data_IF_191966556380
#
_entry.id   IF_191966556380
#
_cell.length_a   1.000
_cell.length_b   1.000
_cell.length_c   1.000
_cell.angle_alpha   90.00
_cell.angle_beta   90.00
_cell.angle_gamma   90.00
#
_symmetry.space_group_name_H-M   'P 1'
#
loop_
_entity.id
_entity.type
_entity.pdbx_description
1 polymer ?
#
# COMPACT_ATOMS: atom_id res chain seq x y z
N UNK A 1 -15.56 28.83 24.55
CA UNK A 1 -17.12 28.87 24.09
C UNK A 1 -16.76 27.23 23.58
N UNK A 2 -17.30 26.19 24.10
CA UNK A 2 -17.59 25.09 23.67
C UNK A 2 -18.19 25.32 22.71
N UNK A 3 -18.14 24.70 20.66
CA UNK A 3 -19.15 24.72 19.86
C UNK A 3 -19.93 23.81 19.92
N UNK A 4 -19.32 22.36 21.05
CA UNK A 4 -19.55 20.97 20.96
C UNK A 4 -20.71 21.59 22.22
N UNK A 5 -21.60 20.76 22.04
CA UNK A 5 -22.83 20.49 22.95
C UNK A 5 -22.38 19.32 24.16
N UNK A 6 -23.16 19.53 25.29
CA UNK A 6 -22.93 18.29 26.32
C UNK A 6 -23.27 16.62 26.05
N UNK A 7 -24.54 16.54 25.28
CA UNK A 7 -25.12 15.63 24.44
C UNK A 7 -24.12 14.69 22.91
N UNK A 8 -23.52 16.10 22.67
CA UNK A 8 -22.54 15.81 21.51
C UNK A 8 -21.35 14.63 22.28
N UNK A 9 -20.63 15.70 23.48
CA UNK A 9 -19.64 15.35 23.88
C UNK A 9 -19.95 13.90 24.51
N UNK A 10 -20.99 13.52 24.84
CA UNK A 10 -21.07 12.39 25.37
C UNK A 10 -21.31 11.25 24.46
N UNK A 11 -21.91 11.17 23.34
CA UNK A 11 -22.00 10.39 21.98
C UNK A 11 -20.49 10.13 21.73
N UNK A 12 -19.53 10.80 21.16
CA UNK A 12 -18.48 10.93 21.02
C UNK A 12 -17.43 10.58 21.89
N UNK A 13 -17.63 10.68 23.05
CA UNK A 13 -17.04 9.88 23.98
C UNK A 13 -17.68 8.36 24.09
N UNK A 14 -18.60 8.07 23.87
CA UNK A 14 -19.05 6.33 24.32
C UNK A 14 -18.40 5.50 22.88
N UNK A 15 -18.54 6.49 21.21
CA UNK A 15 -17.66 6.15 20.49
C UNK A 15 -16.55 5.50 20.75
N UNK A 16 -15.55 6.84 21.23
CA UNK A 16 -14.13 6.17 21.79
C UNK A 16 -13.88 5.13 22.27
N UNK A 17 -14.86 4.84 23.55
CA UNK A 17 -14.53 4.04 24.71
C UNK A 17 -15.12 2.70 23.95
N UNK A 18 -16.01 2.65 22.87
CA UNK A 18 -16.55 1.60 22.38
C UNK A 18 -15.33 0.81 21.27
N UNK A 19 -14.23 1.93 20.73
CA UNK A 19 -13.45 1.52 19.87
C UNK A 19 -12.04 0.78 20.69
N UNK A 20 -11.78 1.83 21.51
CA UNK A 20 -10.75 1.56 22.13
C UNK A 20 -11.14 0.05 23.20
N UNK A 21 -11.93 -0.56 23.44
CA UNK A 21 -12.52 -1.92 23.85
C UNK A 21 -12.31 -2.78 22.46
N UNK A 22 -12.62 -2.41 21.37
CA UNK A 22 -12.47 -3.21 20.53
C UNK A 22 -10.96 -3.46 20.09
N UNK A 23 -10.45 -2.36 20.23
CA UNK A 23 -8.63 -2.36 20.12
C UNK A 23 -8.33 -3.18 20.56
N UNK A 24 -8.44 -3.32 21.97
CA UNK A 24 -7.90 -3.50 23.17
C UNK A 24 -8.16 -5.31 22.82
N UNK A 25 -9.64 -5.84 22.42
CA UNK A 25 -10.02 -6.81 22.69
C UNK A 25 -9.10 -7.73 21.15
N UNK A 26 -9.02 -6.46 20.39
CA UNK A 26 -8.02 -7.42 18.91
C UNK A 26 -6.71 -7.21 19.97
N UNK A 27 -6.04 -6.69 20.47
CA UNK A 27 -4.35 -7.21 20.98
C UNK A 27 -4.64 -8.24 21.77
N UNK A 28 -5.60 -8.53 22.81
CA UNK A 28 -5.78 -9.70 23.72
C UNK A 28 -5.61 -10.78 22.96
N UNK A 29 -6.63 -11.00 22.09
CA UNK A 29 -6.78 -12.35 21.47
C UNK A 29 -5.49 -12.61 20.16
N UNK A 30 -4.87 -11.62 19.64
CA UNK A 30 -3.89 -11.47 18.88
C UNK A 30 -2.48 -11.33 19.61
N UNK A 31 -2.09 -11.46 20.73
CA UNK A 31 -1.08 -11.16 21.31
C UNK A 31 -0.11 -12.31 20.95
N UNK A 32 -0.15 -13.51 21.01
CA UNK A 32 1.03 -14.03 20.08
C UNK A 32 1.14 -14.11 18.91
N UNK A 33 0.05 -14.26 18.29
CA UNK A 33 0.35 -13.95 16.66
C UNK A 33 1.28 -12.34 16.33
N UNK A 34 1.12 -10.94 17.60
CA UNK A 34 1.88 -10.19 17.35
C UNK A 34 2.96 -10.38 17.92
N UNK A 35 3.28 -11.38 18.79
CA UNK A 35 4.35 -11.19 19.31
C UNK A 35 5.65 -12.31 18.12
N UNK A 36 4.95 -13.14 17.53
CA UNK A 36 5.55 -13.49 16.29
C UNK A 36 6.00 -12.63 14.98
N UNK A 37 5.00 -12.00 14.67
CA UNK A 37 5.61 -10.68 13.95
C UNK A 37 6.81 -10.26 14.41
N UNK A 38 7.23 -9.59 15.53
CA UNK A 38 8.48 -9.08 16.14
C UNK A 38 9.85 -10.29 15.85
N UNK A 39 9.67 -11.67 15.10
CA UNK A 39 10.69 -12.36 15.59
C UNK A 39 11.41 -12.34 14.45
N UNK A 40 12.29 -13.40 13.73
CA UNK A 40 12.54 -13.58 12.64
C UNK A 40 11.92 -14.30 11.41
N UNK A 41 11.87 -13.73 10.05
CA UNK A 41 11.06 -14.65 9.06
C UNK A 41 11.04 -16.10 9.51
N UNK A 42 12.54 -16.76 9.38
CA UNK A 42 12.43 -18.30 9.76
C UNK A 42 11.83 -18.55 11.09
N UNK A 43 11.53 -17.85 12.05
CA UNK A 43 11.17 -18.20 13.31
C UNK A 43 9.64 -18.64 12.90
N UNK A 44 8.85 -17.32 12.23
CA UNK A 44 7.77 -16.83 12.01
C UNK A 44 7.12 -18.08 11.09
N UNK A 45 8.04 -18.50 9.95
CA UNK A 45 7.58 -19.67 9.15
C UNK A 45 7.79 -20.90 9.87
N UNK A 46 8.61 -21.21 11.29
CA UNK A 46 8.93 -22.81 11.74
C UNK A 46 9.92 -23.44 10.69
N UNK A 47 10.55 -22.87 9.59
CA UNK A 47 11.79 -23.17 9.22
C UNK A 47 13.53 -22.66 9.04
N UNK A 48 14.14 -23.99 9.70
CA UNK A 48 15.56 -23.88 9.92
C UNK A 48 16.20 -22.91 8.81
N UNK A 49 15.81 -23.42 7.31
CA UNK A 49 16.45 -22.47 6.60
C UNK A 49 15.72 -22.25 5.50
N UNK A 50 15.57 -21.02 5.04
CA UNK A 50 14.81 -20.59 3.65
C UNK A 50 15.49 -21.16 2.30
N UNK A 51 16.70 -21.79 2.59
CA UNK A 51 17.47 -22.57 1.41
C UNK A 51 17.19 -23.47 0.19
N UNK A 52 16.28 -23.65 0.82
CA UNK A 52 15.53 -25.27 -0.02
C UNK A 52 14.02 -24.81 -0.78
N UNK A 53 13.48 -23.37 -0.27
CA UNK A 53 12.07 -22.89 -0.08
C UNK A 53 12.29 -22.63 -1.89
N UNK A 54 11.19 -22.53 -2.41
CA UNK A 54 11.64 -21.69 -4.18
C UNK A 54 10.89 -19.92 -3.76
N UNK A 55 11.69 -19.50 -4.56
CA UNK A 55 12.49 -18.23 -3.98
C UNK A 55 10.60 -17.42 -4.48
N UNK A 56 9.70 -18.27 -5.08
CA UNK A 56 7.98 -16.93 -5.20
C UNK A 56 7.44 -17.63 -4.27
N UNK A 57 7.72 -18.62 -2.90
CA UNK A 57 7.10 -19.32 -1.94
C UNK A 57 7.30 -18.05 -0.74
N UNK A 58 9.07 -17.71 -0.61
CA UNK A 58 9.85 -16.70 0.28
C UNK A 58 8.95 -15.63 0.17
N UNK A 59 8.93 -14.65 -1.21
CA UNK A 59 8.27 -14.16 -2.10
C UNK A 59 7.02 -13.47 -1.26
N UNK A 60 6.33 -14.74 -1.24
CA UNK A 60 4.47 -14.60 -0.93
C UNK A 60 4.45 -14.55 0.58
N UNK A 61 5.26 -15.46 1.62
CA UNK A 61 5.48 -15.17 2.88
C UNK A 61 5.87 -14.34 3.27
N UNK A 62 7.01 -12.98 2.53
CA UNK A 62 7.90 -12.14 3.29
C UNK A 62 6.40 -10.95 2.64
N UNK A 63 5.63 -10.78 1.61
CA UNK A 63 4.82 -9.95 1.36
C UNK A 63 3.75 -10.44 2.40
N UNK A 64 3.05 -11.56 2.62
CA UNK A 64 1.94 -11.73 3.66
C UNK A 64 2.38 -11.22 5.14
N UNK A 65 3.55 -11.26 5.94
CA UNK A 65 4.30 -10.59 6.96
C UNK A 65 4.28 -9.44 7.01
N UNK A 66 4.65 -8.64 5.68
CA UNK A 66 5.02 -7.47 5.67
C UNK A 66 3.68 -6.55 5.81
N UNK A 67 2.18 -7.28 5.21
CA UNK A 67 1.04 -6.81 5.31
C UNK A 67 0.62 -6.85 6.74
N UNK A 68 1.07 -7.76 7.16
CA UNK A 68 -0.03 -7.85 8.73
C UNK A 68 1.27 -7.11 10.22
N UNK A 69 2.43 -6.67 9.24
CA UNK A 69 2.99 -6.02 10.28
C UNK A 69 2.50 -4.62 10.04
N UNK A 70 1.70 -3.90 8.44
CA UNK A 70 1.61 -2.82 8.12
C UNK A 70 0.47 -2.62 8.91
N UNK A 71 -0.23 -3.80 9.15
CA UNK A 71 -2.27 -3.48 9.87
C UNK A 71 -1.80 -3.26 11.09
N UNK A 72 -1.15 -4.37 12.11
CA UNK A 72 -0.58 -4.21 13.44
C UNK A 72 -0.36 -2.56 13.47
N UNK A 73 0.73 -2.43 12.77
CA UNK A 73 1.24 -0.81 13.57
C UNK A 73 0.21 0.71 13.25
N UNK A 74 -0.89 0.28 12.37
CA UNK A 74 -1.66 1.19 12.04
C UNK A 74 -2.82 0.79 12.90
N UNK A 75 -3.22 -0.11 13.56
CA UNK A 75 -4.07 -0.83 14.78
C UNK A 75 -3.58 0.25 16.04
N UNK A 76 -1.64 -0.27 16.22
CA UNK A 76 -1.38 0.44 16.99
C UNK A 76 -1.28 2.01 17.24
N UNK A 77 -1.20 2.72 16.24
CA UNK A 77 -1.38 4.07 15.70
C UNK A 77 -2.91 4.41 16.00
N UNK A 78 -3.61 3.77 15.70
CA UNK A 78 -4.98 4.10 16.31
C UNK A 78 -5.61 3.93 17.74
N UNK A 79 -5.25 2.68 18.17
CA UNK A 79 -5.09 3.01 19.66
C UNK A 79 -4.55 4.04 20.48
N UNK A 80 -3.37 4.55 20.28
CA UNK A 80 -2.85 5.92 20.66
C UNK A 80 -3.56 7.30 20.27
N UNK A 81 -3.96 6.98 19.16
CA UNK A 81 -4.73 8.29 18.89
C UNK A 81 -6.04 8.27 19.89
N UNK A 82 -7.27 7.52 20.12
CA UNK A 82 -8.32 7.25 20.65
C UNK A 82 -7.95 7.63 21.90
N UNK A 83 -6.60 6.82 22.49
CA UNK A 83 -6.20 7.16 24.05
C UNK A 83 -5.83 8.32 23.98
N UNK A 84 -5.36 9.24 23.06
CA UNK A 84 -5.23 10.59 23.18
C UNK A 84 -6.73 11.62 23.14
N UNK A 85 -7.22 11.14 22.13
CA UNK A 85 -8.22 12.29 22.52
C UNK A 85 -9.21 11.82 23.66
N UNK A 86 -9.43 10.54 24.03
CA UNK A 86 -9.79 10.65 25.77
C UNK A 86 -9.35 11.15 26.45
N UNK A 87 -7.76 11.46 26.70
CA UNK A 87 -7.11 12.54 27.61
C UNK A 87 -7.30 13.55 27.06
N UNK A 88 -7.70 14.47 25.63
CA UNK A 88 -7.99 15.36 25.89
C UNK A 88 -9.46 16.35 25.68
N UNK A 89 -10.38 15.18 26.21
CA UNK A 89 -11.90 15.23 26.50
C UNK A 89 -11.39 15.47 28.33
N UNK A 90 -10.44 14.91 29.45
CA UNK A 90 -10.30 15.14 30.51
C UNK A 90 -9.67 16.74 30.76
N UNK A 91 -8.66 16.85 29.82
CA UNK A 91 -8.52 18.45 30.07
C UNK A 91 -9.16 19.61 29.28
N UNK A 92 -10.48 18.84 28.69
CA UNK A 92 -10.94 20.28 28.09
C UNK A 92 -10.48 20.64 26.77
N UNK A 93 -9.88 20.25 26.32
CA UNK A 93 -9.18 20.17 24.85
C UNK A 93 -9.65 20.11 23.88
N UNK A 94 -10.83 18.65 23.81
CA UNK A 94 -11.43 18.53 22.66
C UNK A 94 -12.24 19.11 21.81
N UNK A 95 -11.64 18.76 20.43
CA UNK A 95 -12.44 19.36 19.50
C UNK A 95 -11.73 20.68 18.98
N UNK A 96 -10.69 20.71 19.34
CA UNK A 96 -9.64 22.06 19.06
C UNK A 96 -8.23 21.64 18.38
N UNK A 97 -7.73 21.96 17.43
CA UNK A 97 -7.38 21.39 16.44
C UNK A 97 -5.39 21.69 17.30
N UNK A 98 -4.78 20.96 17.38
CA UNK A 98 -3.58 20.77 17.46
C UNK A 98 -2.60 21.91 17.13
N UNK A 99 -2.84 21.59 15.43
CA UNK A 99 -2.04 22.30 15.04
C UNK A 99 -2.12 24.10 14.70
N UNK A 100 -3.53 24.32 14.57
CA UNK A 100 -3.98 25.71 14.42
C UNK A 100 -4.88 26.40 15.45
N UNK A 101 -5.32 25.48 16.54
CA UNK A 101 -5.80 25.91 17.40
C UNK A 101 -7.60 26.19 17.31
N UNK A 102 -7.81 25.92 15.94
CA UNK A 102 -9.53 25.70 15.46
C UNK A 102 -10.08 25.28 15.79
N UNK A 103 -11.58 25.31 16.28
CA UNK A 103 -12.64 24.62 16.14
C UNK A 103 -12.51 23.09 15.38
N UNK A 104 -12.49 21.80 15.50
CA UNK A 104 -12.84 21.01 14.65
C UNK A 104 -14.57 20.57 14.35
N UNK A 105 -14.83 20.97 12.99
CA UNK A 105 -16.19 20.37 13.06
C UNK A 105 -17.06 19.45 13.35
N UNK A 106 -18.11 19.63 14.06
CA UNK A 106 -18.72 18.16 14.66
C UNK A 106 -19.13 17.16 13.90
N UNK A 107 -19.09 17.47 12.54
CA UNK A 107 -19.12 16.22 11.30
C UNK A 107 -18.01 15.54 10.91
N UNK A 108 -17.03 15.91 10.99
CA UNK A 108 -15.53 15.23 11.01
C UNK A 108 -15.31 14.28 12.75
N UNK A 109 -15.63 15.12 13.69
CA UNK A 109 -15.40 14.16 14.86
C UNK A 109 -16.20 13.09 14.84
N UNK A 110 -17.95 13.30 14.45
CA UNK A 110 -18.68 12.37 14.47
C UNK A 110 -17.74 11.21 12.71
N UNK A 111 -17.43 11.49 11.91
CA UNK A 111 -16.60 10.37 11.27
C UNK A 111 -15.32 9.68 11.86
N UNK A 112 -14.70 10.55 12.37
CA UNK A 112 -13.42 10.39 13.05
C UNK A 112 -13.57 11.35 14.37
N UNK A 113 -13.99 9.62 15.67
CA UNK A 113 -13.43 10.56 16.61
C UNK A 113 -12.60 11.21 17.28
N UNK A 114 -11.58 10.22 17.28
CA UNK A 114 -9.95 10.09 17.81
C UNK A 114 -9.18 11.70 16.66
N UNK A 115 -9.28 12.30 16.31
CA UNK A 115 -8.70 13.38 15.12
C UNK A 115 -8.65 14.29 16.27
N UNK A 116 -6.96 15.15 15.58
CA UNK A 116 -6.96 15.86 16.64
C UNK A 116 -6.48 17.62 16.01
N UNK A 117 -7.16 17.20 14.47
CA UNK A 117 -6.64 17.68 13.29
C UNK A 117 -7.83 18.13 12.12
N UNK A 118 -7.98 19.71 12.32
CA UNK A 118 -8.90 19.87 10.82
C UNK A 118 -8.57 19.64 10.04
N UNK A 119 -9.06 19.24 8.44
CA UNK A 119 -8.96 18.90 7.23
C UNK A 119 -7.56 19.44 6.57
N UNK A 120 -7.54 20.63 6.80
CA UNK A 120 -6.59 21.55 6.47
C UNK A 120 -5.01 21.20 6.44
N UNK A 121 -4.93 20.72 8.33
CA UNK A 121 -3.80 20.79 9.00
C UNK A 121 -3.79 19.24 9.14
N UNK A 122 -4.44 18.27 8.67
CA UNK A 122 -4.50 16.88 8.97
C UNK A 122 -2.33 16.61 8.12
N UNK A 123 -1.46 15.79 8.96
CA UNK A 123 -0.30 15.96 8.40
C UNK A 123 -0.48 14.86 7.32
N UNK A 124 0.12 15.30 6.06
CA UNK A 124 -0.45 14.09 4.81
C UNK A 124 0.94 13.71 4.71
N UNK A 125 0.54 12.27 4.62
CA UNK A 125 2.02 11.24 4.86
C UNK A 125 2.79 11.74 3.50
N UNK A 126 3.60 12.27 3.96
CA UNK A 126 4.46 12.62 3.01
C UNK A 126 5.34 11.24 2.67
N UNK A 127 5.07 10.83 1.07
CA UNK A 127 5.53 10.06 0.63
C UNK A 127 7.28 10.29 0.45
N UNK A 128 7.81 9.22 0.40
CA UNK A 128 9.50 9.19 0.17
C UNK A 128 9.76 9.40 -1.15
N UNK A 129 10.54 10.93 -1.72
CA UNK A 129 10.59 11.25 -2.94
C UNK A 129 11.71 10.17 -3.67
N UNK A 130 12.40 9.49 -2.80
CA UNK A 130 13.34 8.43 -3.12
C UNK A 130 12.08 7.25 -3.66
N UNK A 131 12.38 7.38 -4.83
CA UNK A 131 11.64 5.99 -5.75
C UNK A 131 12.73 4.81 -6.18
N UNK A 132 12.52 3.96 -6.15
CA UNK A 132 13.87 3.03 -6.55
C UNK A 132 14.02 3.55 -8.10
N UNK A 133 15.92 3.05 -7.75
CA UNK A 133 16.33 3.02 -9.19
C UNK A 133 15.97 2.48 -10.18
N UNK A 134 15.34 1.18 -10.15
CA UNK A 134 14.26 0.84 -10.98
C UNK A 134 13.09 1.70 -11.84
N UNK A 135 12.98 2.32 -11.06
CA UNK A 135 11.74 3.52 -11.63
C UNK A 135 12.57 4.39 -12.72
N UNK A 136 13.96 4.82 -12.29
CA UNK A 136 14.41 5.58 -13.41
C UNK A 136 14.83 4.76 -14.76
N UNK A 137 14.62 3.30 -14.60
CA UNK A 137 15.00 2.11 -16.18
C UNK A 137 13.87 2.23 -16.20
N UNK A 138 12.71 1.92 -15.51
CA UNK A 138 11.49 1.78 -16.03
C UNK A 138 10.50 3.02 -16.50
N UNK A 139 10.66 2.62 -18.05
CA UNK A 139 9.89 3.44 -18.99
C UNK A 139 8.54 3.80 -18.18
N UNK A 140 8.03 4.77 -17.72
CA UNK A 140 6.31 4.97 -17.46
C UNK A 140 5.57 4.59 -18.30
N UNK A 141 5.00 4.15 -18.51
CA UNK A 141 3.88 3.70 -19.48
C UNK A 141 3.38 5.00 -19.83
N UNK A 142 3.47 5.11 -21.69
CA UNK A 142 3.51 6.54 -22.04
C UNK A 142 1.84 6.69 -21.68
N UNK A 143 1.51 8.64 -21.53
CA UNK A 143 0.04 9.08 -21.25
C UNK A 143 -0.45 8.60 -22.23
N UNK A 144 -1.37 7.19 -22.27
CA UNK A 144 -2.49 7.47 -23.22
C UNK A 144 -2.32 6.00 -23.80
N UNK A 145 -2.36 5.28 -22.94
CA UNK A 145 -2.47 3.92 -23.46
C UNK A 145 -3.54 3.49 -24.51
N UNK A 146 -3.53 3.71 -25.85
CA UNK A 146 -4.42 3.84 -26.76
C UNK A 146 -4.22 4.24 -28.00
N UNK A 147 -4.45 3.00 -29.18
CA UNK A 147 -4.30 3.75 -30.33
C UNK A 147 -3.46 4.35 -31.19
N UNK A 148 -2.49 5.13 -30.79
CA UNK A 148 -1.44 5.63 -32.09
C UNK A 148 -0.02 5.88 -31.31
N UNK A 149 1.03 5.18 -31.93
CA UNK A 149 2.07 5.74 -32.18
C UNK A 149 3.97 4.70 -32.33
N UNK A 150 3.56 3.69 -33.02
CA UNK A 150 5.09 2.59 -33.11
C UNK A 150 5.36 3.26 -34.18
N UNK A 151 5.25 4.48 -34.40
CA UNK A 151 6.09 5.11 -35.50
C UNK A 151 7.27 6.14 -35.36
N UNK A 152 7.73 6.29 -33.88
CA UNK A 152 8.75 7.53 -34.15
C UNK A 152 9.48 7.56 -32.50
N UNK A 153 8.89 6.18 -31.58
CA UNK A 153 9.96 6.17 -30.29
C UNK A 153 11.00 5.51 -30.47
N UNK A 154 12.42 6.16 -30.79
CA UNK A 154 13.88 5.75 -31.35
C UNK A 154 14.13 5.17 -29.72
N UNK A 155 13.47 4.49 -29.27
CA UNK A 155 14.38 3.16 -28.51
C UNK A 155 13.67 1.82 -28.40
N UNK A 156 14.61 1.14 -28.15
CA UNK A 156 14.09 -0.18 -29.07
C UNK A 156 13.04 -0.92 -27.78
N UNK A 157 11.48 -0.98 -27.87
CA UNK A 157 10.88 -1.35 -27.72
C UNK A 157 10.81 -2.93 -27.11
N UNK A 158 9.99 -3.74 -26.04
CA UNK A 158 9.72 -5.44 -25.95
C UNK A 158 9.22 -5.58 -27.02
N UNK A 159 7.97 -4.43 -27.28
CA UNK A 159 7.62 -4.60 -28.88
C UNK A 159 8.21 -5.27 -30.05
N UNK A 160 9.11 -4.52 -30.47
CA UNK A 160 10.12 -4.54 -31.16
C UNK A 160 11.72 -6.10 -30.97
N UNK A 161 11.41 -6.16 -30.14
CA UNK A 161 12.49 -7.13 -29.26
C UNK A 161 12.14 -8.39 -29.98
N UNK A 162 11.14 -9.11 -30.13
CA UNK A 162 11.09 -10.15 -31.16
C UNK A 162 11.32 -10.27 -32.64
N UNK A 163 11.11 -9.26 -33.56
CA UNK A 163 11.13 -8.97 -34.84
C UNK A 163 12.80 -8.28 -34.86
N UNK A 164 13.52 -8.14 -34.05
CA UNK A 164 15.03 -8.35 -33.80
C UNK A 164 15.72 -8.97 -33.64
N UNK A 165 15.48 -10.04 -32.98
CA UNK A 165 16.20 -11.05 -32.78
C UNK A 165 16.00 -12.00 -33.78
N UNK A 166 14.66 -11.92 -34.77
CA UNK A 166 14.28 -12.61 -36.01
C UNK A 166 15.11 -12.33 -36.69
N UNK A 167 15.66 -11.49 -36.90
CA UNK A 167 16.75 -11.14 -37.93
C UNK A 167 17.86 -11.71 -37.86
N UNK A 168 18.47 -12.10 -36.79
CA UNK A 168 19.58 -12.48 -36.14
C UNK A 168 19.10 -14.57 -36.58
N UNK A 169 18.23 -15.03 -37.08
CA UNK A 169 17.71 -16.20 -37.15
C UNK A 169 16.67 -16.81 -36.63
N UNK A 170 14.93 -17.17 -36.61
CA UNK A 170 14.28 -18.27 -36.51
C UNK A 170 14.52 -19.05 -36.93
N UNK A 171 14.25 -20.56 -35.63
CA UNK A 171 14.07 -21.48 -36.00
C UNK A 171 12.85 -22.32 -37.21
N UNK A 172 12.24 -21.43 -37.41
CA UNK A 172 11.02 -21.37 -38.41
C UNK A 172 11.55 -21.70 -39.88
N UNK A 173 10.71 -22.85 -40.12
CA UNK A 173 11.32 -23.13 -41.29
C UNK A 173 9.60 -23.13 -42.26
N UNK A 174 10.34 -22.94 -43.70
CA UNK A 174 9.47 -22.49 -44.53
C UNK A 174 8.05 -23.20 -44.55
N UNK A 175 8.13 -24.73 -43.97
CA UNK A 175 6.88 -25.23 -43.68
C UNK A 175 6.07 -24.95 -42.71
N UNK A 176 6.66 -23.86 -41.87
CA UNK A 176 5.69 -23.33 -40.54
C UNK A 176 5.54 -22.17 -40.39
N UNK A 177 5.45 -21.71 -41.96
CA UNK A 177 5.32 -20.23 -42.07
C UNK A 177 3.63 -20.32 -42.26
N UNK A 178 2.99 -19.21 -42.23
CA UNK A 178 1.74 -18.49 -41.82
C UNK A 178 1.52 -18.48 -43.20
N UNK A 179 1.66 -18.03 -44.04
CA UNK A 179 1.65 -17.64 -45.05
C UNK A 179 1.50 -18.66 -46.06
N UNK A 180 0.89 -18.74 -46.95
CA UNK A 180 0.56 -20.17 -48.28
C UNK A 180 1.73 -20.16 -48.71
N UNK A 181 2.26 -21.01 -49.65
CA UNK A 181 3.42 -20.93 -50.91
C UNK A 181 4.83 -20.07 -50.45
N UNK A 182 5.48 -20.05 -49.08
CA UNK A 182 6.98 -19.61 -49.09
C UNK A 182 7.66 -20.95 -49.56
N UNK A 183 8.76 -20.61 -49.69
CA UNK A 183 9.80 -21.45 -50.10
C UNK A 183 11.17 -21.10 -49.57
N UNK A 184 11.19 -19.79 -49.13
CA UNK A 184 12.42 -19.23 -48.64
C UNK A 184 12.36 -18.82 -47.49
N UNK A 185 13.20 -18.95 -46.47
CA UNK A 185 12.94 -18.20 -44.79
C UNK A 185 13.04 -16.74 -44.91
N UNK A 186 13.92 -15.88 -46.39
CA UNK A 186 13.37 -14.60 -46.34
C UNK A 186 12.01 -14.10 -46.39
N UNK A 187 10.98 -14.94 -47.31
CA UNK A 187 10.08 -14.78 -47.12
C UNK A 187 8.83 -14.60 -45.91
N UNK A 188 8.97 -15.44 -45.24
CA UNK A 188 8.34 -15.88 -43.95
C UNK A 188 8.59 -14.54 -42.90
N UNK A 189 9.39 -13.86 -42.88
CA UNK A 189 9.43 -12.31 -42.73
C UNK A 189 8.37 -11.34 -43.22
#
# INVERSE_FOLDING_TARGET
>A
MNHLNDSQLAELKHMLLEQKKDLEKHFEQNGQENAQLGETLTDSTGELSSYDNHPADIGTETFERSRDLAINDSLQDELEQVNAALQRMKDGTYGICVASGEEIPFERLQAIPYTAYTVEHTPTRELSNDRPVEEQVMTPPPKGAGEVRQRNAGRFDDAGAWDAVEKYGTSNSPATAAKRDVTDYDENM
#
